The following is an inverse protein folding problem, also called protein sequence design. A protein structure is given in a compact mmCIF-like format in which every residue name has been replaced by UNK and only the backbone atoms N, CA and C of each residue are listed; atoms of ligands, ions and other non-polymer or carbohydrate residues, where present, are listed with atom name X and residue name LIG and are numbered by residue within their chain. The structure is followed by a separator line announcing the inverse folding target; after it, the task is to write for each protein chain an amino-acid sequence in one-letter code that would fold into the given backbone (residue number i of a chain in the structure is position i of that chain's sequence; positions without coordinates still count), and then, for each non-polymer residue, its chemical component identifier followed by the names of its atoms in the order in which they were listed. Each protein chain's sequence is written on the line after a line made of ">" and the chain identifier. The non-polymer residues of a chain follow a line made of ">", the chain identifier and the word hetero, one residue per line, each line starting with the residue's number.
data_IF_811126911796
#
_entry.id   IF_811126911796
#
_cell.length_a   1.000
_cell.length_b   1.000
_cell.length_c   1.000
_cell.angle_alpha   90.00
_cell.angle_beta   90.00
_cell.angle_gamma   90.00
#
_symmetry.space_group_name_H-M   'P 1'
#
loop_
_entity.id
_entity.type
_entity.pdbx_description
1 polymer ?
#
# COMPACT_ATOMS: atom_id res chain seq x y z
N UNK A 1 -20.78 -19.03 -24.71
CA UNK A 1 -20.79 -17.36 -24.74
C UNK A 1 -19.53 -17.40 -23.79
N UNK A 2 -18.95 -16.36 -24.12
CA UNK A 2 -17.91 -15.93 -23.19
C UNK A 2 -17.87 -15.46 -22.63
N UNK A 3 -18.30 -15.22 -20.54
CA UNK A 3 -18.56 -14.31 -19.99
C UNK A 3 -17.10 -13.92 -20.01
N UNK A 4 -16.92 -12.70 -20.07
CA UNK A 4 -16.47 -11.41 -20.07
C UNK A 4 -15.68 -11.21 -18.56
N UNK A 5 -14.51 -11.48 -18.12
CA UNK A 5 -14.23 -11.27 -16.53
C UNK A 5 -15.10 -10.33 -15.78
N UNK A 6 -15.02 -10.77 -15.03
CA UNK A 6 -15.80 -9.20 -14.35
C UNK A 6 -14.72 -8.06 -14.20
N UNK A 7 -14.97 -6.44 -13.96
CA UNK A 7 -13.91 -5.49 -14.37
C UNK A 7 -13.07 -5.58 -13.54
N UNK A 8 -13.46 -5.77 -11.97
CA UNK A 8 -12.30 -5.71 -10.83
C UNK A 8 -11.45 -6.31 -10.95
N UNK A 9 -10.99 -7.71 -11.96
CA UNK A 9 -9.97 -8.35 -11.74
C UNK A 9 -9.11 -7.58 -12.86
N UNK A 10 -9.38 -6.45 -13.95
CA UNK A 10 -8.53 -5.18 -14.26
C UNK A 10 -7.56 -4.71 -13.35
N UNK A 11 -8.56 -4.28 -12.15
CA UNK A 11 -8.15 -3.48 -10.86
C UNK A 11 -7.07 -3.95 -10.81
N UNK A 12 -7.76 -5.53 -10.14
CA UNK A 12 -6.07 -6.49 -9.71
C UNK A 12 -4.88 -6.12 -10.21
N UNK A 13 -5.01 -6.16 -11.40
CA UNK A 13 -3.42 -5.87 -12.40
C UNK A 13 -3.22 -4.78 -12.03
N UNK A 14 -4.18 -4.22 -12.37
CA UNK A 14 -3.38 -2.52 -12.21
C UNK A 14 -2.96 -1.95 -10.84
N UNK A 15 -3.39 -2.50 -9.63
CA UNK A 15 -2.53 -2.36 -8.57
C UNK A 15 -1.58 -3.31 -8.11
N UNK A 16 -1.22 -4.30 -9.18
CA UNK A 16 0.00 -5.32 -9.47
C UNK A 16 0.87 -4.06 -9.63
N UNK A 17 0.65 -3.98 -10.68
CA UNK A 17 1.42 -2.90 -11.76
C UNK A 17 2.12 -1.92 -10.84
N UNK A 18 1.47 -1.03 -10.43
CA UNK A 18 1.84 0.50 -9.62
C UNK A 18 2.43 -0.47 -8.31
N UNK A 19 2.81 -1.43 -7.78
CA UNK A 19 2.87 -1.91 -7.05
C UNK A 19 4.60 -2.39 -7.37
N UNK A 20 4.62 -2.72 -8.62
CA UNK A 20 6.12 -3.41 -8.96
C UNK A 20 6.92 -1.96 -9.05
N UNK A 21 6.14 -0.84 -9.67
CA UNK A 21 6.86 0.03 -9.85
C UNK A 21 7.59 0.86 -8.64
N UNK A 22 6.33 0.77 -7.71
CA UNK A 22 6.26 1.33 -6.06
C UNK A 22 7.91 0.43 -5.52
N UNK A 23 8.34 -0.57 -5.73
CA UNK A 23 9.24 -1.62 -5.32
C UNK A 23 10.28 -1.00 -6.18
N UNK A 24 10.10 -0.95 -7.64
CA UNK A 24 11.52 -0.36 -8.35
C UNK A 24 11.69 1.21 -7.88
N UNK A 25 11.33 1.74 -7.67
CA UNK A 25 11.35 2.87 -7.39
C UNK A 25 11.93 3.10 -5.95
N UNK A 26 11.36 1.88 -5.29
CA UNK A 26 11.92 2.18 -3.61
C UNK A 26 13.39 1.56 -3.42
N UNK A 27 13.59 0.50 -4.41
CA UNK A 27 14.87 0.21 -4.55
C UNK A 27 15.65 0.98 -4.88
N UNK A 28 15.56 1.96 -6.04
CA UNK A 28 16.41 3.42 -6.54
C UNK A 28 16.38 4.37 -5.34
N UNK A 29 15.65 4.39 -4.85
CA UNK A 29 15.76 5.39 -3.33
C UNK A 29 16.62 5.19 -2.35
N UNK A 30 16.54 3.73 -2.10
CA UNK A 30 17.37 2.83 -0.94
C UNK A 30 18.58 2.61 -1.88
N UNK A 31 19.54 2.99 -3.00
CA UNK A 31 20.77 3.27 -3.32
C UNK A 31 20.54 4.62 -2.97
N UNK A 32 19.80 5.56 -3.32
CA UNK A 32 20.21 7.35 -3.15
C UNK A 32 20.64 7.17 -1.73
N UNK A 33 19.92 6.50 -0.74
CA UNK A 33 20.03 7.38 0.69
C UNK A 33 21.24 6.65 0.61
N UNK A 34 21.82 5.15 0.56
CA UNK A 34 23.47 4.31 0.72
C UNK A 34 24.15 5.93 0.54
N UNK A 35 24.04 6.21 -0.76
CA UNK A 35 25.15 6.71 -1.55
C UNK A 35 25.38 8.69 -0.95
N UNK A 36 23.98 8.92 -0.35
CA UNK A 36 23.92 10.21 0.40
C UNK A 36 24.17 9.82 1.78
N UNK A 37 24.88 8.88 2.75
CA UNK A 37 25.23 8.70 3.84
C UNK A 37 26.35 8.05 3.78
N UNK A 38 27.41 7.88 2.54
CA UNK A 38 28.56 7.80 2.83
C UNK A 38 29.31 9.46 3.34
N UNK A 39 30.32 9.13 3.73
CA UNK A 39 31.44 10.63 4.18
C UNK A 39 31.53 11.14 2.41
N UNK A 40 30.73 11.76 1.75
CA UNK A 40 31.64 12.26 0.89
C UNK A 40 32.61 13.56 0.72
N UNK A 41 34.07 14.46 0.10
CA UNK A 41 34.50 14.88 -0.18
C UNK A 41 33.88 15.98 -1.17
N UNK A 42 32.19 15.36 -1.25
CA UNK A 42 31.74 16.07 -2.28
C UNK A 42 31.26 17.74 -2.46
N UNK A 43 31.17 18.12 -3.77
CA UNK A 43 30.52 19.45 -3.86
C UNK A 43 29.16 19.57 -2.70
N UNK A 44 28.63 20.75 -2.79
CA UNK A 44 27.62 21.09 -1.85
C UNK A 44 26.53 21.04 -1.98
N UNK A 45 26.21 21.27 -4.17
CA UNK A 45 26.05 21.13 -5.12
C UNK A 45 25.24 19.95 -5.89
N UNK A 46 25.88 18.96 -5.63
CA UNK A 46 26.19 17.79 -6.02
C UNK A 46 25.20 17.24 -4.73
N UNK A 47 25.25 17.24 -3.62
CA UNK A 47 24.45 17.00 -2.54
C UNK A 47 23.43 17.43 -2.77
N UNK A 48 23.06 18.57 -2.89
CA UNK A 48 21.78 19.39 -3.08
C UNK A 48 20.53 18.41 -3.99
N UNK A 49 21.65 18.09 -5.00
CA UNK A 49 21.02 17.71 -6.37
C UNK A 49 20.58 16.29 -5.95
N UNK A 50 21.12 15.46 -5.13
CA UNK A 50 20.99 13.78 -4.32
C UNK A 50 19.24 14.23 -3.53
N UNK A 51 19.35 15.22 -2.67
CA UNK A 51 18.59 15.17 -2.04
C UNK A 51 16.99 16.00 -2.80
N UNK A 52 17.30 16.47 -3.60
CA UNK A 52 15.89 16.93 -4.53
C UNK A 52 15.76 15.75 -5.74
N UNK A 53 16.45 14.66 -5.76
CA UNK A 53 16.25 13.04 -6.42
C UNK A 53 15.27 12.56 -5.37
N UNK A 54 16.16 12.12 -3.90
CA UNK A 54 15.42 11.94 -2.88
C UNK A 54 13.76 11.95 -2.72
N UNK A 55 13.90 13.59 -2.71
CA UNK A 55 12.06 13.90 -2.70
C UNK A 55 11.61 13.16 -3.39
N UNK A 56 12.16 14.16 -4.75
CA UNK A 56 10.85 13.05 -5.78
C UNK A 56 10.57 11.61 -5.95
N UNK A 57 11.57 10.84 -5.60
CA UNK A 57 11.70 9.52 -5.82
C UNK A 57 10.14 9.54 -4.62
N UNK A 58 10.54 10.13 -3.31
CA UNK A 58 9.50 9.73 -2.55
C UNK A 58 8.10 10.26 -2.75
N UNK A 59 8.27 11.52 -3.33
CA UNK A 59 6.64 11.69 -3.85
C UNK A 59 5.96 11.17 -4.35
N UNK A 60 7.00 10.57 -5.48
CA UNK A 60 6.24 9.55 -6.64
C UNK A 60 5.71 8.43 -5.97
N UNK A 61 6.74 7.59 -4.85
CA UNK A 61 6.28 6.63 -4.69
C UNK A 61 5.02 6.71 -3.67
N UNK A 62 4.88 7.55 -2.98
CA UNK A 62 3.65 8.58 -1.91
C UNK A 62 2.33 8.43 -3.04
N UNK A 63 2.71 8.91 -4.08
CA UNK A 63 1.36 8.76 -5.32
C UNK A 63 0.92 7.89 -5.54
N UNK A 64 1.80 6.90 -5.70
CA UNK A 64 1.57 5.50 -5.82
C UNK A 64 0.87 4.53 -4.78
N UNK A 65 1.12 5.04 -4.09
CA UNK A 65 0.25 4.61 -2.70
C UNK A 65 -0.68 5.09 -2.79
N UNK A 66 -1.10 6.22 -3.09
CA UNK A 66 -2.64 6.76 -2.81
C UNK A 66 -3.38 6.27 -4.09
N UNK A 67 -3.11 6.17 -5.45
CA UNK A 67 -3.44 5.38 -6.24
C UNK A 67 -3.59 3.74 -6.51
N UNK A 68 -2.98 3.12 -5.62
CA UNK A 68 -3.40 1.79 -5.37
C UNK A 68 -4.58 1.98 -4.14
N UNK A 69 -4.55 2.65 -2.90
CA UNK A 69 -5.86 2.60 -2.38
C UNK A 69 -7.06 3.16 -3.27
N UNK A 70 -6.94 3.93 -3.80
CA UNK A 70 -8.23 4.62 -4.76
C UNK A 70 -8.71 3.26 -5.93
N UNK A 71 -7.68 2.62 -6.30
CA UNK A 71 -8.20 1.40 -7.18
C UNK A 71 -8.92 0.12 -6.22
N UNK A 72 -8.06 0.23 -4.81
CA UNK A 72 -8.96 -0.78 -4.05
C UNK A 72 -10.39 -0.79 -3.81
N UNK A 73 -10.68 1.01 -3.12
CA UNK A 73 -11.94 1.05 -2.82
C UNK A 73 -12.67 1.36 -3.95
N UNK A 74 -12.26 1.62 -5.21
CA UNK A 74 -12.93 1.32 -6.68
C UNK A 74 -13.60 -0.08 -6.63
N UNK A 75 -13.51 -1.46 -6.36
CA UNK A 75 -13.82 -2.13 -6.13
C UNK A 75 -14.92 -2.66 -5.70
N UNK A 76 -15.53 -1.90 -4.19
CA UNK A 76 -16.95 -1.45 -3.83
C UNK A 76 -17.69 -0.75 -4.29
N UNK A 77 -17.15 -0.02 -5.33
CA UNK A 77 -18.13 1.35 -5.71
C UNK A 77 -18.79 -0.01 -7.29
N UNK A 78 -18.02 -0.57 -7.69
CA UNK A 78 -18.16 -1.10 -9.05
C UNK A 78 -19.01 -3.07 -8.36
N UNK A 79 -18.57 -3.17 -7.41
CA UNK A 79 -19.68 -4.14 -6.95
C UNK A 79 -21.25 -4.07 -6.72
N UNK A 80 -21.22 -2.57 -5.50
CA UNK A 80 -22.31 -2.11 -5.80
C UNK A 80 -23.05 -1.31 -6.73
N UNK A 81 -22.79 -1.05 -7.77
CA UNK A 81 -22.98 -0.75 -9.13
C UNK A 81 -23.59 -1.96 -9.77
N UNK A 82 -22.94 -3.23 -9.84
CA UNK A 82 -23.21 -4.23 -10.74
C UNK A 82 -24.51 -4.77 -9.47
N UNK A 83 -24.60 -4.78 -8.55
CA UNK A 83 -25.33 -4.93 -7.59
C UNK A 83 -26.55 -3.92 -8.00
N UNK A 84 -26.86 -3.44 -8.28
CA UNK A 84 -28.39 -2.62 -8.51
C UNK A 84 -28.61 -2.70 -9.92
N UNK A 85 -27.56 -2.44 -10.66
CA UNK A 85 -28.14 -3.74 -12.08
C UNK A 85 -28.55 -5.32 -12.11
N UNK A 86 -28.64 -5.54 -10.65
CA UNK A 86 -29.14 -7.48 -10.80
C UNK A 86 -28.02 -8.21 -11.07
N UNK A 87 -26.98 -7.66 -11.80
CA UNK A 87 -25.88 -8.65 -12.51
C UNK A 87 -24.98 -9.42 -11.65
N UNK A 88 -24.93 -9.14 -10.48
CA UNK A 88 -23.67 -9.72 -9.34
C UNK A 88 -24.07 -11.17 -8.78
N UNK A 89 -23.36 -12.26 -9.10
CA UNK A 89 -23.92 -13.45 -7.95
C UNK A 89 -23.38 -12.88 -6.26
N UNK A 90 -24.15 -14.01 -5.31
CA UNK A 90 -23.38 -14.08 -4.73
C UNK A 90 -21.74 -14.44 -4.42
N UNK A 91 -21.32 -15.28 -5.21
CA UNK A 91 -19.96 -16.58 -5.86
C UNK A 91 -19.30 -14.82 -5.97
N UNK A 92 -19.71 -13.85 -6.65
CA UNK A 92 -18.98 -12.73 -7.72
C UNK A 92 -18.81 -11.64 -6.55
N UNK A 93 -19.40 -11.34 -5.73
CA UNK A 93 -19.40 -10.40 -4.40
C UNK A 93 -18.35 -11.34 -3.20
N UNK A 94 -18.72 -12.02 -2.73
CA UNK A 94 -17.51 -12.89 -2.31
C UNK A 94 -16.35 -12.80 -3.18
N UNK A 95 -15.85 -12.90 -4.18
CA UNK A 95 -14.70 -13.46 -4.98
C UNK A 95 -14.32 -11.71 -4.66
N UNK A 96 -15.16 -10.51 -5.01
CA UNK A 96 -14.81 -9.11 -5.16
C UNK A 96 -13.70 -8.53 -3.97
N UNK A 97 -14.84 -9.02 -2.90
CA UNK A 97 -14.29 -8.64 -1.61
C UNK A 97 -13.52 -9.41 -1.17
N UNK A 98 -12.74 -10.55 -1.46
CA UNK A 98 -11.65 -11.21 -0.95
C UNK A 98 -10.19 -10.62 -2.20
N UNK A 99 -10.58 -10.38 -3.38
CA UNK A 99 -9.66 -9.48 -3.92
C UNK A 99 -8.83 -8.35 -3.06
N UNK A 100 -10.35 -7.49 -2.67
CA UNK A 100 -10.09 -6.33 -2.45
C UNK A 100 -9.02 -6.42 -0.65
N UNK A 101 -9.87 -7.24 0.20
CA UNK A 101 -9.27 -7.78 1.29
C UNK A 101 -7.27 -7.89 1.08
N UNK A 102 -7.34 -9.03 -0.39
CA UNK A 102 -5.90 -9.18 -0.38
C UNK A 102 -4.94 -7.82 -0.92
N UNK A 103 -5.58 -7.40 -2.21
CA UNK A 103 -5.08 -5.76 -2.43
C UNK A 103 -4.52 -4.79 -1.23
N UNK A 104 -5.52 -4.80 -0.08
CA UNK A 104 -5.12 -3.96 0.70
C UNK A 104 -4.51 -4.35 1.31
N UNK A 105 -4.01 -5.48 1.66
CA UNK A 105 -3.09 -6.12 3.36
C UNK A 105 -1.78 -5.90 1.88
N UNK A 106 -1.54 -5.96 0.89
CA UNK A 106 -0.45 -5.89 -0.13
C UNK A 106 -0.01 -4.91 -0.21
N UNK A 107 -0.71 -3.33 -0.58
CA UNK A 107 -0.30 -2.38 -0.11
C UNK A 107 -0.11 -1.60 1.02
N UNK A 108 -0.69 -2.29 2.27
CA UNK A 108 -0.38 -2.06 3.49
C UNK A 108 0.97 -2.55 3.97
N UNK A 109 1.39 -3.73 3.51
CA UNK A 109 2.41 -4.28 3.81
C UNK A 109 4.09 -3.72 3.18
N UNK A 110 3.49 -3.55 1.82
CA UNK A 110 4.79 -2.38 0.84
C UNK A 110 4.99 -1.28 1.57
N UNK A 111 3.85 -0.34 1.93
CA UNK A 111 3.68 0.80 2.63
C UNK A 111 3.91 0.81 3.76
N UNK A 112 4.24 -0.13 4.77
CA UNK A 112 4.93 -0.33 6.07
C UNK A 112 6.42 -0.82 5.52
N UNK A 113 6.78 -1.05 4.88
CA UNK A 113 8.35 -1.88 4.32
C UNK A 113 9.03 -0.30 3.71
N UNK A 114 8.31 0.32 3.29
CA UNK A 114 8.69 1.92 2.46
C UNK A 114 8.67 2.61 3.79
N UNK A 115 7.97 2.76 4.56
CA UNK A 115 8.20 3.29 6.41
C UNK A 115 9.14 3.49 6.77
N UNK A 116 9.33 2.16 6.74
CA UNK A 116 10.23 1.90 8.03
C UNK A 116 11.68 2.25 7.41
N UNK A 117 12.19 2.01 5.78
CA UNK A 117 13.07 2.41 5.35
C UNK A 117 13.16 3.73 5.63
N UNK A 118 12.41 4.70 5.16
CA UNK A 118 12.29 5.62 5.07
C UNK A 118 12.96 6.79 6.60
N UNK A 119 12.53 5.95 7.93
CA UNK A 119 12.51 6.13 9.06
C UNK A 119 14.09 5.40 9.63
N UNK A 120 14.45 4.50 8.57
CA UNK A 120 15.76 4.49 8.89
C UNK A 120 17.13 5.18 8.58
N UNK A 121 16.62 6.06 7.38
CA UNK A 121 17.35 6.71 6.59
C UNK A 121 17.16 8.11 7.38
N UNK A 122 16.12 8.72 7.75
CA UNK A 122 15.87 9.71 8.75
C UNK A 122 16.72 9.65 9.83
N UNK A 123 16.71 8.89 10.56
CA UNK A 123 17.60 8.45 11.97
C UNK A 123 18.93 8.80 11.65
N UNK A 124 19.77 8.25 10.22
CA UNK A 124 21.19 8.40 10.42
C UNK A 124 21.57 9.72 9.61
N UNK A 125 20.46 10.08 9.57
CA UNK A 125 20.91 11.90 9.08
C UNK A 125 20.55 12.86 10.22
N UNK A 126 20.76 13.08 11.57
CA UNK A 126 20.10 13.18 12.57
C UNK A 126 20.91 14.98 13.05
N UNK A 127 22.15 14.95 12.48
CA UNK A 127 23.12 15.97 12.44
C UNK A 127 22.90 16.84 11.85
N UNK A 128 23.01 16.97 10.41
CA UNK A 128 22.99 17.28 8.79
C UNK A 128 22.01 18.63 8.69
N UNK A 129 20.21 18.17 9.13
CA UNK A 129 19.58 18.84 8.18
C UNK A 129 18.26 19.20 9.04
N UNK A 130 18.24 20.10 9.78
CA UNK A 130 16.85 20.34 10.86
C UNK A 130 15.91 21.19 9.85
N UNK A 131 15.75 21.30 8.86
CA UNK A 131 15.18 21.54 7.77
C UNK A 131 14.13 20.31 7.23
N UNK A 132 15.09 19.19 7.36
CA UNK A 132 13.93 17.73 6.79
C UNK A 132 13.23 17.50 8.16
N UNK A 133 13.48 17.58 9.27
CA UNK A 133 12.96 17.16 10.45
C UNK A 133 11.30 17.97 9.99
N UNK A 134 11.48 19.26 9.61
CA UNK A 134 10.32 19.83 10.02
C UNK A 134 9.11 19.76 8.66
N UNK A 135 10.01 18.48 7.16
CA UNK A 135 9.38 17.89 6.10
C UNK A 135 7.96 17.01 6.84
N UNK A 136 8.57 15.95 7.79
CA UNK A 136 7.95 14.68 8.30
C UNK A 136 7.04 15.28 8.87
N UNK A 137 6.97 16.69 9.69
CA UNK A 137 5.96 17.76 10.50
C UNK A 137 4.62 18.14 9.46
N UNK A 138 5.54 18.72 8.01
CA UNK A 138 4.41 19.33 7.60
C UNK A 138 3.93 18.38 6.02
N UNK A 139 4.18 17.01 6.34
CA UNK A 139 3.39 15.78 5.84
C UNK A 139 2.94 15.13 6.13
N UNK A 140 1.89 14.98 6.58
CA UNK A 140 1.14 14.23 7.37
C UNK A 140 0.29 13.07 7.30
N UNK A 141 0.31 13.23 5.35
CA UNK A 141 -0.33 12.49 4.91
C UNK A 141 0.26 11.61 5.00
N UNK A 142 1.83 11.17 5.22
CA UNK A 142 2.31 9.28 4.86
C UNK A 142 1.79 9.17 6.14
N UNK A 143 1.45 9.90 7.52
CA UNK A 143 1.28 8.94 8.60
C UNK A 143 -0.43 8.99 8.52
N UNK A 144 -1.07 9.40 7.63
CA UNK A 144 -2.90 8.94 7.03
C UNK A 144 -3.02 8.14 6.13
N UNK A 145 -2.15 7.84 5.57
CA UNK A 145 -2.11 6.42 4.58
C UNK A 145 -2.27 5.14 6.19
N UNK A 146 -1.54 5.26 7.12
CA UNK A 146 -1.70 4.18 7.98
C UNK A 146 -2.59 4.00 9.15
N UNK A 147 -3.33 4.91 9.50
CA UNK A 147 -4.39 5.11 9.97
C UNK A 147 -5.36 4.16 9.27
N UNK A 148 -5.87 2.68 9.86
CA UNK A 148 -6.61 2.12 9.03
C UNK A 148 -8.21 3.48 9.66
N UNK A 149 -8.82 3.83 8.33
CA UNK A 149 -9.90 3.99 8.28
C UNK A 149 -10.53 3.43 8.40
N UNK A 150 -11.23 2.60 9.48
CA UNK A 150 -12.49 1.55 9.32
C UNK A 150 -12.62 1.41 8.27
N UNK A 151 -12.33 0.58 7.65
CA UNK A 151 -13.22 0.29 6.11
C UNK A 151 -13.79 -1.01 7.50
N UNK A 152 -15.46 -0.81 6.91
CA UNK A 152 -16.29 -1.40 8.04
C UNK A 152 -16.16 -3.29 7.94
N UNK A 153 -14.77 -3.79 8.29
CA UNK A 153 -14.44 -4.83 8.23
C UNK A 153 -13.48 -4.86 9.46
N UNK A 154 -13.79 -4.73 10.81
CA UNK A 154 -13.25 -5.43 11.74
C UNK A 154 -12.26 -6.59 11.77
N UNK A 155 -11.10 -6.69 11.55
CA UNK A 155 -10.84 -7.99 11.56
C UNK A 155 -10.60 -8.94 12.80
N UNK A 156 -11.56 -8.47 13.80
CA UNK A 156 -11.94 -9.26 14.64
C UNK A 156 -13.00 -10.02 13.88
N UNK A 157 -13.60 -10.09 13.27
CA UNK A 157 -14.72 -10.90 12.80
C UNK A 157 -14.27 -12.07 12.27
N UNK A 158 -12.98 -11.60 11.31
CA UNK A 158 -12.30 -12.93 10.45
C UNK A 158 -11.36 -14.11 12.21
N UNK A 159 -10.72 -13.33 12.70
CA UNK A 159 -10.94 -14.54 13.84
C UNK A 159 -12.02 -15.27 14.37
N UNK A 160 -12.73 -14.94 14.07
CA UNK A 160 -14.22 -15.34 15.33
C UNK A 160 -15.02 -16.42 14.53
N UNK A 161 -14.62 -15.89 12.80
CA UNK A 161 -15.35 -16.86 12.04
C UNK A 161 -14.21 -18.19 11.77
N UNK A 162 -13.18 -18.02 12.03
CA UNK A 162 -12.38 -19.27 11.65
C UNK A 162 -11.97 -20.48 12.85
N UNK A 163 -12.26 -19.80 14.09
CA UNK A 163 -12.71 -20.97 15.36
C UNK A 163 -13.80 -21.55 15.48
N UNK A 164 -14.86 -20.97 14.72
CA UNK A 164 -16.13 -21.23 14.61
C UNK A 164 -16.13 -22.35 13.43
N UNK A 165 -15.29 -22.55 12.58
CA UNK A 165 -15.20 -23.79 11.13
C UNK A 165 -14.42 -24.83 11.49
N UNK A 166 -13.81 -24.41 12.57
CA UNK A 166 -12.61 -25.63 13.67
C UNK A 166 -13.09 -26.37 14.57
N UNK A 167 -14.06 -25.51 15.33
CA UNK A 167 -15.19 -26.57 16.52
C UNK A 167 -16.40 -27.44 15.59
N UNK A 168 -16.62 -26.86 13.89
CA UNK A 168 -17.72 -27.59 13.62
C UNK A 168 -16.85 -29.05 12.90
N UNK A 169 -15.88 -28.90 12.78
CA UNK A 169 -15.12 -30.22 12.04
C UNK A 169 -14.76 -31.60 12.86
N UNK A 170 -14.97 -31.35 14.22
CA UNK A 170 -14.67 -32.02 15.00
C UNK A 170 -15.73 -33.02 16.05
N UNK A 171 -17.10 -32.65 15.76
CA UNK A 171 -17.96 -33.40 16.54
C UNK A 171 -18.95 -34.10 15.45
N UNK A 172 -18.34 -34.42 13.81
CA UNK A 172 -20.02 -34.94 13.27
C UNK A 172 -18.29 -36.34 12.91
N UNK A 173 -17.99 -37.06 14.00
CA UNK A 173 -17.40 -38.64 13.85
C UNK A 173 -17.18 -39.05 14.88
N UNK A 174 -18.49 -39.87 14.83
CA UNK A 174 -18.85 -41.45 15.46
C UNK A 174 -20.28 -41.72 14.79
#
# INVERSE_FOLDING_TARGET
>A
MDVLPPRWVDVQEEVTELLEDIAQKSAQLDKLHHKHLLPGFGDEDVRKQDERVIERYTQDITRGFHECQKLVQRIELMVHEAKQQGGVSSGDETMAKNIQISLASRVQDASARFRKKQSTYLRSEPARHPQFSLYQLAHPTINRITRPRRLGVTIRSLAHSRAKFLHRSVFNGV
#
